data_IF_586220276699
#
_entry.id   IF_586220276699
#
_cell.length_a   1.000
_cell.length_b   1.000
_cell.length_c   1.000
_cell.angle_alpha   90.00
_cell.angle_beta   90.00
_cell.angle_gamma   90.00
#
_symmetry.space_group_name_H-M   'P 1'
#
loop_
_entity.id
_entity.type
_entity.pdbx_description
1 polymer ?
#
# COMPACT_ATOMS: atom_id res chain seq x y z
N UNK A 1 -4.44 -20.08 13.31
CA UNK A 1 -5.50 -20.30 14.08
C UNK A 1 -5.95 -18.50 13.87
N UNK A 2 -7.50 -18.11 13.79
CA UNK A 2 -7.96 -17.01 13.72
C UNK A 2 -8.99 -16.82 14.60
N UNK A 3 -8.54 -15.38 15.67
CA UNK A 3 -9.17 -15.24 16.80
C UNK A 3 -10.20 -14.05 16.19
N UNK A 4 -11.68 -13.25 16.96
CA UNK A 4 -11.70 -12.25 16.98
C UNK A 4 -11.75 -11.96 18.59
N UNK A 5 -11.30 -10.48 18.69
CA UNK A 5 -11.68 -9.88 19.88
C UNK A 5 -12.70 -9.10 19.87
N UNK A 6 -13.44 -8.71 20.59
CA UNK A 6 -14.82 -8.26 21.24
C UNK A 6 -15.04 -7.82 22.25
N UNK A 7 -15.38 -6.20 22.21
CA UNK A 7 -15.64 -5.60 24.06
C UNK A 7 -15.30 -6.65 25.16
N UNK A 8 -14.14 -7.51 25.42
CA UNK A 8 -13.68 -8.04 26.43
C UNK A 8 -13.42 -9.77 26.59
N UNK A 9 -14.35 -9.96 25.26
CA UNK A 9 -14.18 -11.54 24.58
C UNK A 9 -13.40 -11.79 23.65
N UNK A 10 -12.67 -12.98 23.72
CA UNK A 10 -11.94 -13.65 22.80
C UNK A 10 -13.00 -14.51 22.18
N UNK A 11 -12.93 -14.69 20.88
CA UNK A 11 -13.72 -15.94 20.12
C UNK A 11 -12.28 -16.25 18.64
N UNK A 12 -12.67 -17.97 18.77
CA UNK A 12 -11.95 -18.36 18.27
C UNK A 12 -13.03 -18.47 16.64
N UNK A 13 -12.36 -18.03 15.60
CA UNK A 13 -13.31 -18.00 14.30
C UNK A 13 -12.54 -19.20 13.27
N UNK A 14 -11.14 -19.44 13.19
CA UNK A 14 -10.93 -21.14 12.42
C UNK A 14 -10.40 -22.15 13.61
N UNK A 15 -10.58 -22.94 13.21
CA UNK A 15 -10.14 -24.37 13.83
C UNK A 15 -9.11 -24.71 13.42
N UNK A 16 -8.55 -24.23 12.30
CA UNK A 16 -7.05 -24.26 12.03
C UNK A 16 -6.52 -23.00 11.57
N UNK A 17 -5.15 -23.37 11.00
CA UNK A 17 -4.64 -22.12 10.46
C UNK A 17 -5.37 -21.41 9.05
N UNK A 18 -5.56 -19.98 9.46
CA UNK A 18 -6.64 -19.44 8.32
C UNK A 18 -5.30 -18.67 7.19
N UNK A 19 -5.40 -19.38 5.67
CA UNK A 19 -4.37 -18.97 4.99
C UNK A 19 -4.47 -17.25 4.09
N UNK A 20 -5.71 -17.18 4.05
CA UNK A 20 -6.22 -15.89 3.75
C UNK A 20 -7.77 -15.45 4.44
N UNK A 21 -8.00 -14.03 5.13
CA UNK A 21 -9.44 -13.41 5.37
C UNK A 21 -9.23 -12.22 4.91
N UNK A 22 -10.60 -11.81 4.90
CA UNK A 22 -11.03 -10.20 4.55
C UNK A 22 -12.26 -9.97 5.68
N UNK A 23 -12.04 -9.05 6.12
CA UNK A 23 -13.25 -8.49 7.06
C UNK A 23 -13.46 -6.94 5.65
N UNK A 24 -15.11 -7.05 6.17
CA UNK A 24 -15.93 -6.24 5.34
C UNK A 24 -15.67 -4.94 5.59
N UNK A 25 -15.71 -3.98 4.91
CA UNK A 25 -15.64 -2.23 5.25
C UNK A 25 -16.37 -1.69 6.35
N UNK A 26 -17.41 -2.38 6.39
CA UNK A 26 -18.87 -2.11 7.49
C UNK A 26 -18.45 -3.04 8.55
N UNK A 27 -16.86 -3.83 8.73
CA UNK A 27 -16.52 -4.91 9.82
C UNK A 27 -17.43 -5.85 10.31
N UNK A 28 -18.91 -5.87 9.49
CA UNK A 28 -19.37 -7.19 9.95
C UNK A 28 -19.73 -8.72 9.77
N UNK A 29 -18.94 -8.74 8.34
CA UNK A 29 -18.53 -10.10 7.88
C UNK A 29 -16.90 -10.38 8.08
N UNK A 30 -16.67 -11.50 7.79
CA UNK A 30 -15.24 -12.39 8.14
C UNK A 30 -15.68 -13.42 6.92
N UNK A 31 -14.69 -13.33 6.00
CA UNK A 31 -14.75 -14.42 4.76
C UNK A 31 -13.60 -14.96 4.90
N UNK A 32 -13.47 -15.74 4.96
CA UNK A 32 -11.73 -16.40 4.81
C UNK A 32 -11.66 -17.76 4.31
N UNK A 33 -10.11 -18.35 3.95
CA UNK A 33 -9.99 -19.71 3.93
C UNK A 33 -9.43 -20.33 4.87
N UNK A 34 -9.80 -21.24 5.36
CA UNK A 34 -9.22 -22.38 5.92
C UNK A 34 -9.09 -23.95 5.69
N UNK A 35 -7.95 -24.78 5.40
CA UNK A 35 -7.62 -26.32 4.92
C UNK A 35 -8.86 -26.12 3.17
N UNK A 36 -8.33 -24.90 2.16
CA UNK A 36 -9.00 -25.15 1.29
C UNK A 36 -10.54 -24.87 1.28
N UNK A 37 -11.13 -25.01 2.53
CA UNK A 37 -12.66 -24.57 2.06
C UNK A 37 -12.72 -22.86 2.33
N UNK A 38 -13.99 -22.20 1.90
CA UNK A 38 -14.25 -20.91 1.70
C UNK A 38 -15.39 -20.73 2.61
N UNK A 39 -15.14 -20.14 3.84
CA UNK A 39 -15.85 -19.31 5.01
C UNK A 39 -16.50 -18.38 5.17
N UNK A 40 -17.57 -18.04 5.81
CA UNK A 40 -18.06 -16.76 5.95
C UNK A 40 -18.80 -16.71 7.40
N UNK A 41 -18.84 -15.62 7.54
CA UNK A 41 -19.61 -15.75 9.24
C UNK A 41 -19.92 -13.62 9.75
N UNK A 42 -21.35 -13.62 9.69
CA UNK A 42 -21.75 -12.93 9.93
C UNK A 42 -21.12 -12.55 11.61
N UNK A 43 -20.29 -11.21 11.75
CA UNK A 43 -19.98 -11.20 13.20
C UNK A 43 -20.57 -10.07 14.16
N UNK A 44 -21.99 -9.49 13.27
CA UNK A 44 -23.08 -8.73 14.10
C UNK A 44 -23.64 -9.52 14.94
N UNK A 45 -23.91 -10.68 14.47
CA UNK A 45 -24.67 -11.73 15.05
C UNK A 45 -23.60 -12.71 15.85
N UNK A 46 -23.81 -12.41 17.35
CA UNK A 46 -22.73 -13.32 17.93
C UNK A 46 -22.89 -15.03 17.82
N UNK A 47 -24.11 -14.96 17.52
CA UNK A 47 -24.44 -16.50 17.87
C UNK A 47 -24.52 -16.91 16.42
N UNK A 48 -24.15 -16.46 15.59
CA UNK A 48 -23.89 -16.88 13.93
C UNK A 48 -22.81 -18.19 14.12
N UNK A 49 -22.67 -19.25 13.73
CA UNK A 49 -21.62 -19.60 12.97
C UNK A 49 -21.26 -20.32 11.76
N UNK A 50 -19.75 -20.20 11.74
CA UNK A 50 -18.99 -20.12 10.77
C UNK A 50 -20.05 -21.09 9.31
N UNK A 51 -20.39 -20.88 8.19
CA UNK A 51 -21.12 -21.30 7.26
C UNK A 51 -20.14 -21.54 6.05
N UNK A 52 -19.83 -22.93 5.43
CA UNK A 52 -19.18 -23.33 4.27
C UNK A 52 -19.74 -22.93 3.01
N UNK A 53 -18.94 -22.32 2.30
CA UNK A 53 -19.10 -21.60 0.63
C UNK A 53 -19.04 -22.46 -0.39
N UNK A 54 -18.08 -22.94 -0.11
CA UNK A 54 -17.41 -23.42 -0.99
C UNK A 54 -16.02 -24.60 -0.36
N UNK A 55 -15.95 -25.66 -1.19
CA UNK A 55 -14.66 -26.51 -0.99
C UNK A 55 -13.37 -26.39 -2.20
N UNK A 56 -12.13 -26.57 -2.04
CA UNK A 56 -11.41 -27.05 -3.20
C UNK A 56 -10.65 -25.28 -3.56
N UNK A 57 -10.78 -24.12 -2.42
CA UNK A 57 -10.71 -22.94 -2.92
C UNK A 57 -9.32 -22.59 -2.62
N UNK A 58 -8.44 -21.72 -3.73
CA UNK A 58 -7.32 -21.48 -3.80
C UNK A 58 -7.06 -19.97 -3.60
N UNK A 59 -7.99 -19.20 -4.45
CA UNK A 59 -8.51 -18.03 -3.80
C UNK A 59 -9.70 -16.96 -3.97
N UNK A 60 -10.09 -16.06 -3.50
CA UNK A 60 -11.02 -15.37 -3.58
C UNK A 60 -10.67 -13.82 -3.40
N UNK A 61 -12.08 -13.19 -4.21
CA UNK A 61 -12.19 -11.74 -3.41
C UNK A 61 -13.35 -11.37 -3.64
N UNK A 62 -13.83 -10.52 -2.46
CA UNK A 62 -15.01 -10.24 -2.19
C UNK A 62 -15.68 -8.74 -2.40
N UNK A 63 -16.82 -8.38 -2.73
CA UNK A 63 -17.40 -6.60 -2.80
C UNK A 63 -17.09 -6.15 -1.44
N UNK A 64 -16.92 -4.42 -1.51
CA UNK A 64 -17.07 -4.07 -0.33
C UNK A 64 -17.51 -4.00 1.05
N UNK A 65 -19.16 -4.56 0.40
CA UNK A 65 -19.97 -4.90 2.07
C UNK A 65 -20.07 -6.29 1.89
N UNK A 66 -19.45 -7.04 0.95
CA UNK A 66 -19.17 -8.67 1.11
C UNK A 66 -20.37 -9.33 0.61
N UNK A 67 -21.38 -8.81 0.35
CA UNK A 67 -23.00 -9.51 -0.56
C UNK A 67 -22.45 -10.61 -1.54
N UNK A 68 -21.56 -10.09 -2.28
CA UNK A 68 -20.82 -11.20 -3.05
C UNK A 68 -19.19 -11.71 -3.19
N UNK A 69 -18.95 -12.58 -3.46
CA UNK A 69 -17.62 -13.00 -3.52
C UNK A 69 -17.56 -14.17 -4.83
N UNK A 70 -16.09 -13.54 -5.19
CA UNK A 70 -15.78 -14.53 -6.26
C UNK A 70 -14.68 -15.40 -6.09
N UNK A 71 -14.37 -16.78 -6.46
CA UNK A 71 -13.51 -17.63 -5.85
C UNK A 71 -13.05 -18.38 -7.13
N UNK A 72 -12.01 -18.76 -6.53
CA UNK A 72 -11.19 -19.82 -7.84
C UNK A 72 -11.06 -21.09 -7.07
N UNK A 73 -11.03 -21.97 -7.96
CA UNK A 73 -11.00 -23.64 -7.13
C UNK A 73 -9.90 -24.16 -7.76
N UNK A 74 -9.25 -24.98 -6.74
CA UNK A 74 -7.89 -25.75 -7.89
C UNK A 74 -7.86 -26.64 -8.99
N UNK A 75 -9.25 -26.46 -9.78
CA UNK A 75 -9.00 -26.57 -11.07
C UNK A 75 -9.06 -26.03 -12.04
N UNK A 76 -8.90 -24.73 -11.31
CA UNK A 76 -8.95 -23.08 -11.95
C UNK A 76 -10.24 -22.44 -12.55
N UNK A 77 -11.44 -23.23 -11.96
CA UNK A 77 -13.08 -22.86 -12.22
C UNK A 77 -13.52 -21.94 -11.76
N UNK A 78 -13.92 -20.54 -12.14
CA UNK A 78 -14.02 -19.38 -11.19
C UNK A 78 -15.70 -19.40 -11.02
N UNK A 79 -16.05 -19.49 -9.61
CA UNK A 79 -17.43 -18.79 -9.39
C UNK A 79 -17.71 -18.09 -8.53
N UNK A 80 -19.17 -17.59 -8.65
CA UNK A 80 -19.45 -16.05 -7.68
C UNK A 80 -20.54 -16.78 -6.68
N UNK A 81 -19.98 -16.28 -5.34
CA UNK A 81 -20.72 -16.72 -4.53
C UNK A 81 -21.76 -15.94 -3.67
N UNK A 82 -22.71 -16.12 -2.88
CA UNK A 82 -23.33 -15.26 -2.09
C UNK A 82 -23.19 -15.41 -0.72
N UNK A 83 -23.71 -14.78 0.20
CA UNK A 83 -23.55 -15.33 1.78
C UNK A 83 -24.90 -16.08 2.22
N UNK A 84 -25.83 -16.61 1.24
CA UNK A 84 -26.72 -17.20 1.40
C UNK A 84 -26.40 -18.68 1.09
N UNK A 85 -25.55 -18.78 -0.34
CA UNK A 85 -24.77 -20.23 0.22
C UNK A 85 -25.00 -20.64 -1.68
N UNK A 86 -25.71 -19.24 -2.37
CA UNK A 86 -26.09 -19.58 -4.04
C UNK A 86 -24.54 -19.65 -4.60
N UNK A 87 -24.10 -20.22 -5.51
CA UNK A 87 -23.37 -20.62 -6.26
C UNK A 87 -23.31 -20.65 -7.39
N UNK A 88 -22.56 -19.75 -8.73
CA UNK A 88 -22.29 -19.66 -9.98
C UNK A 88 -21.36 -19.90 -10.48
N UNK A 89 -20.59 -20.67 -11.72
CA UNK A 89 -19.41 -20.76 -12.41
C UNK A 89 -19.66 -19.63 -13.46
N UNK A 90 -18.61 -18.88 -13.18
CA UNK A 90 -18.28 -17.35 -14.32
C UNK A 90 -17.34 -17.62 -14.92
N UNK A 91 -16.20 -18.23 -15.02
CA UNK A 91 -15.27 -18.77 -15.94
C UNK A 91 -14.59 -20.05 -15.42
N UNK A 92 -13.43 -20.64 -16.40
CA UNK A 92 -12.57 -21.30 -16.37
C UNK A 92 -11.38 -21.10 -16.69
N UNK A 93 -10.22 -21.88 -16.63
CA UNK A 93 -9.00 -21.84 -16.81
C UNK A 93 -8.61 -20.61 -16.20
N UNK A 94 -8.50 -20.47 -15.18
CA UNK A 94 -7.90 -19.10 -14.51
C UNK A 94 -6.52 -19.92 -13.89
N UNK A 95 -5.43 -18.89 -13.79
CA UNK A 95 -3.97 -19.25 -13.33
C UNK A 95 -4.54 -18.84 -12.05
N UNK A 96 -3.70 -20.23 -11.71
CA UNK A 96 -3.21 -19.96 -10.05
C UNK A 96 -2.76 -18.76 -9.08
N UNK A 97 -2.34 -17.44 -10.42
CA UNK A 97 -2.20 -16.01 -9.50
C UNK A 97 -3.04 -15.65 -8.53
N UNK A 98 -2.90 -15.13 -7.97
CA UNK A 98 -3.70 -14.41 -6.50
C UNK A 98 -4.29 -13.20 -7.06
N UNK A 99 -4.29 -12.80 -8.36
CA UNK A 99 -4.68 -11.60 -9.62
C UNK A 99 -6.58 -11.61 -9.44
N UNK A 100 -7.07 -11.63 -8.83
CA UNK A 100 -8.42 -11.45 -9.14
C UNK A 100 -9.22 -10.25 -8.69
N UNK A 101 -9.84 -9.72 -9.50
CA UNK A 101 -10.22 -8.31 -9.92
C UNK A 101 -11.62 -8.62 -10.08
N UNK A 102 -12.45 -7.84 -9.30
CA UNK A 102 -13.82 -7.64 -8.94
C UNK A 102 -13.62 -6.14 -8.81
N UNK A 103 -15.25 -5.41 -9.29
CA UNK A 103 -15.64 -4.37 -9.44
C UNK A 103 -16.34 -4.04 -8.10
N UNK A 104 -16.75 -3.11 -7.32
CA UNK A 104 -17.70 -2.58 -6.36
C UNK A 104 -18.99 -3.38 -6.69
N UNK A 105 -19.66 -3.13 -7.66
CA UNK A 105 -21.18 -3.54 -8.07
C UNK A 105 -20.84 -5.18 -7.70
N UNK A 106 -19.96 -5.88 -8.31
CA UNK A 106 -19.53 -7.25 -8.05
C UNK A 106 -20.61 -7.67 -9.54
N UNK A 107 -20.67 -7.16 -10.39
CA UNK A 107 -21.39 -7.83 -11.74
C UNK A 107 -19.95 -7.64 -12.90
N UNK A 108 -18.77 -7.53 -12.65
CA UNK A 108 -17.58 -7.41 -13.52
C UNK A 108 -16.61 -8.49 -12.60
N UNK A 109 -15.94 -8.70 -13.24
CA UNK A 109 -14.33 -9.72 -13.19
C UNK A 109 -13.44 -9.59 -14.03
N UNK A 110 -11.79 -9.71 -13.75
CA UNK A 110 -11.00 -9.33 -14.25
C UNK A 110 -10.32 -10.75 -13.95
N UNK A 111 -9.49 -11.14 -15.07
CA UNK A 111 -8.72 -12.73 -13.86
C UNK A 111 -7.73 -12.82 -15.21
N UNK A 112 -6.90 -13.45 -15.13
CA UNK A 112 -5.52 -14.28 -15.84
C UNK A 112 -5.74 -16.29 -16.31
N UNK A 113 -5.91 -16.39 -17.31
CA UNK A 113 -5.94 -17.98 -17.89
C UNK A 113 -4.35 -18.68 -18.01
N UNK A 114 -4.57 -19.99 -17.23
CA UNK A 114 -3.00 -20.84 -17.79
C UNK A 114 -2.50 -20.62 -19.27
N UNK A 115 -3.19 -20.31 -20.04
CA UNK A 115 -3.01 -19.79 -21.68
C UNK A 115 -2.60 -18.46 -21.78
N UNK A 116 -2.43 -17.65 -20.94
CA UNK A 116 -1.57 -16.34 -20.35
C UNK A 116 -2.90 -15.36 -21.35
N UNK A 117 -4.25 -15.12 -20.87
CA UNK A 117 -5.00 -14.37 -21.80
C UNK A 117 -5.63 -13.64 -19.94
N UNK A 118 -5.54 -12.31 -20.79
CA UNK A 118 -6.18 -11.60 -19.40
C UNK A 118 -7.87 -11.78 -19.87
N UNK A 119 -9.05 -11.89 -18.86
CA UNK A 119 -10.22 -11.90 -19.39
C UNK A 119 -11.37 -11.68 -18.55
N UNK A 120 -12.01 -10.46 -19.22
CA UNK A 120 -12.86 -9.25 -18.38
C UNK A 120 -14.31 -9.91 -18.96
N UNK A 121 -15.33 -10.86 -17.51
CA UNK A 121 -16.05 -11.20 -17.90
C UNK A 121 -17.35 -10.06 -17.21
N UNK A 122 -18.17 -10.30 -17.98
CA UNK A 122 -19.77 -9.77 -17.19
C UNK A 122 -20.25 -11.21 -16.42
N UNK A 123 -20.57 -10.57 -14.87
CA UNK A 123 -21.07 -11.58 -14.66
C UNK A 123 -22.52 -12.17 -14.93
N UNK A 124 -23.14 -10.69 -14.88
CA UNK A 124 -24.82 -10.45 -14.94
C UNK A 124 -25.38 -11.31 -16.22
N UNK A 125 -24.85 -11.07 -17.60
CA UNK A 125 -24.72 -11.53 -18.60
C UNK A 125 -24.08 -12.77 -19.10
N UNK A 126 -23.10 -13.29 -18.64
CA UNK A 126 -22.41 -14.48 -19.00
C UNK A 126 -21.51 -14.48 -19.78
N UNK A 127 -21.04 -13.41 -20.41
CA UNK A 127 -20.53 -12.60 -21.55
C UNK A 127 -18.90 -12.75 -20.87
N UNK A 128 -17.84 -13.40 -21.72
CA UNK A 128 -16.37 -12.88 -21.49
C UNK A 128 -15.89 -12.72 -22.60
N UNK A 129 -15.14 -11.45 -22.28
CA UNK A 129 -13.99 -10.47 -23.00
C UNK A 129 -12.61 -10.93 -22.84
N UNK A 130 -12.26 -11.26 -23.88
CA UNK A 130 -10.63 -11.31 -24.04
C UNK A 130 -9.99 -10.27 -24.53
N UNK A 131 -9.75 -9.60 -23.50
CA UNK A 131 -9.31 -8.24 -23.43
C UNK A 131 -7.72 -8.29 -23.87
N UNK A 132 -6.69 -9.06 -23.45
CA UNK A 132 -5.38 -9.54 -23.77
C UNK A 132 -4.69 -11.07 -23.96
N UNK A 133 -4.42 -11.13 -24.82
CA UNK A 133 -3.51 -12.70 -25.12
C UNK A 133 -2.09 -12.05 -24.69
N UNK A 134 -1.78 -12.13 -23.48
CA UNK A 134 -0.41 -11.92 -22.71
C UNK A 134 0.85 -12.52 -23.43
N UNK A 135 2.04 -12.33 -23.71
CA UNK A 135 3.08 -13.14 -24.29
C UNK A 135 3.97 -13.58 -23.40
N UNK A 136 4.06 -13.08 -22.09
CA UNK A 136 4.75 -13.28 -20.88
C UNK A 136 4.19 -13.04 -19.45
N UNK A 137 4.69 -13.81 -18.42
CA UNK A 137 4.16 -13.92 -16.90
C UNK A 137 4.82 -12.63 -16.63
N UNK A 138 5.55 -11.60 -16.87
CA UNK A 138 6.03 -10.54 -16.64
C UNK A 138 5.03 -9.27 -16.75
N UNK A 139 3.81 -9.28 -17.35
CA UNK A 139 3.09 -8.13 -17.50
C UNK A 139 2.44 -7.74 -15.95
N UNK A 140 2.17 -6.66 -15.73
CA UNK A 140 1.57 -5.71 -15.03
C UNK A 140 0.04 -5.19 -15.51
N UNK A 141 -0.98 -5.28 -14.73
CA UNK A 141 -2.21 -5.01 -14.47
C UNK A 141 -2.40 -4.06 -14.17
N UNK A 142 -3.25 -2.70 -14.26
CA UNK A 142 -4.00 -2.05 -13.16
C UNK A 142 -4.93 -1.81 -13.82
N UNK A 143 -6.17 -2.11 -12.95
CA UNK A 143 -7.85 -1.66 -13.32
C UNK A 143 -7.89 -0.42 -12.79
N UNK A 144 -9.57 0.31 -13.32
CA UNK A 144 -10.07 0.95 -12.52
C UNK A 144 -11.04 -0.07 -11.39
N UNK A 145 -11.28 0.60 -10.17
CA UNK A 145 -12.57 0.35 -9.26
C UNK A 145 -13.54 -0.60 -10.80
N UNK A 146 -13.97 0.26 -10.96
CA UNK A 146 -15.69 -0.62 -12.06
C UNK A 146 -14.93 -1.40 -13.35
N UNK A 147 -13.82 -1.53 -13.17
CA UNK A 147 -13.17 -2.36 -14.66
C UNK A 147 -13.44 -1.86 -15.82
N UNK A 148 -13.96 -0.72 -15.79
CA UNK A 148 -14.88 -0.11 -17.14
C UNK A 148 -13.04 0.49 -17.97
N UNK A 149 -11.70 0.66 -17.42
CA UNK A 149 -10.39 1.03 -17.98
C UNK A 149 -9.61 -0.07 -17.35
N UNK A 150 -9.01 -0.58 -17.83
CA UNK A 150 -7.72 -1.89 -18.10
C UNK A 150 -6.24 -1.14 -18.44
N UNK A 151 -5.23 -1.08 -18.05
CA UNK A 151 -3.89 -0.26 -18.28
C UNK A 151 -3.02 -1.75 -18.36
N UNK A 152 -2.29 -2.15 -19.28
CA UNK A 152 -1.93 -3.66 -19.25
C UNK A 152 -0.37 -2.72 -19.76
N UNK A 153 0.81 -2.83 -19.34
CA UNK A 153 2.06 -3.44 -19.55
C UNK A 153 3.03 -4.51 -19.55
N UNK A 154 3.39 -4.46 -21.01
CA UNK A 154 4.06 -6.20 -21.09
C UNK A 154 5.17 -6.18 -21.53
N UNK A 155 5.72 -6.76 -21.22
CA UNK A 155 7.59 -6.43 -21.26
C UNK A 155 7.99 -8.71 -21.77
N UNK A 156 8.63 -8.42 -23.01
CA UNK A 156 8.60 -10.08 -23.40
C UNK A 156 10.17 -9.65 -24.33
N UNK A 157 10.54 -10.77 -24.79
CA UNK A 157 11.60 -10.91 -25.95
C UNK A 157 11.88 -11.41 -26.96
N UNK A 158 12.56 -10.46 -28.09
CA UNK A 158 12.21 -10.95 -29.48
C UNK A 158 13.45 -10.99 -29.31
N UNK A 159 14.03 -12.26 -30.48
CA UNK A 159 15.69 -12.46 -30.57
C UNK A 159 16.39 -11.51 -29.96
N UNK A 160 16.49 -12.15 -28.47
CA UNK A 160 17.07 -11.24 -27.31
C UNK A 160 17.24 -9.43 -27.13
N UNK A 161 15.96 -9.01 -28.15
CA UNK A 161 16.24 -7.74 -27.67
C UNK A 161 14.17 -7.64 -26.54
N UNK A 162 14.32 -6.42 -26.39
CA UNK A 162 13.52 -6.37 -24.86
C UNK A 162 12.44 -5.90 -25.80
N UNK A 163 10.79 -5.92 -25.69
CA UNK A 163 9.66 -5.19 -26.28
C UNK A 163 8.76 -5.40 -25.23
N UNK A 164 8.51 -3.52 -24.99
CA UNK A 164 7.81 -3.27 -23.68
C UNK A 164 6.34 -2.64 -24.68
N UNK A 165 4.99 -3.03 -24.71
CA UNK A 165 3.94 -3.22 -24.75
C UNK A 165 3.06 -2.26 -23.91
N UNK A 166 2.27 -0.68 -24.24
CA UNK A 166 0.87 -0.35 -23.10
C UNK A 166 -0.18 -0.58 -23.95
N UNK A 167 -0.87 -1.62 -23.54
CA UNK A 167 -1.80 -1.58 -24.01
C UNK A 167 -3.16 -1.02 -23.04
N UNK A 168 -4.57 -0.24 -23.43
CA UNK A 168 -4.87 0.86 -22.74
C UNK A 168 -6.60 0.32 -23.47
N UNK A 169 -6.89 -0.04 -22.51
CA UNK A 169 -8.87 -0.87 -22.30
C UNK A 169 -9.63 0.64 -21.74
N UNK A 170 -10.38 0.59 -22.98
CA UNK A 170 -11.44 1.63 -22.34
C UNK A 170 -13.56 1.14 -22.84
N UNK A 171 -13.80 1.26 -22.18
CA UNK A 171 -15.34 0.91 -22.56
C UNK A 171 -15.57 -0.34 -22.27
N UNK A 172 -15.17 -1.27 -21.06
CA UNK A 172 -15.24 -2.08 -20.95
C UNK A 172 -14.54 -2.94 -21.70
N UNK A 173 -13.31 -2.86 -22.54
CA UNK A 173 -12.57 -3.77 -22.81
C UNK A 173 -12.96 -3.42 -24.29
N UNK A 174 -13.92 -2.90 -25.15
CA UNK A 174 -14.30 -2.92 -26.60
C UNK A 174 -13.37 -1.14 -27.04
N UNK A 175 -12.71 -0.62 -26.80
CA UNK A 175 -12.30 0.51 -27.43
C UNK A 175 -10.59 -0.14 -26.84
N UNK A 176 -9.73 -0.55 -27.92
CA UNK A 176 -7.96 -0.53 -27.28
C UNK A 176 -7.23 0.12 -27.68
N UNK A 177 -5.95 1.01 -27.04
CA UNK A 177 -5.26 1.64 -27.87
C UNK A 177 -3.94 1.23 -27.40
N UNK A 178 -2.78 0.91 -28.36
CA UNK A 178 -1.65 0.23 -28.34
C UNK A 178 -0.77 1.65 -28.22
N UNK A 179 0.19 1.46 -27.27
CA UNK A 179 1.48 2.45 -27.16
C UNK A 179 2.83 1.52 -27.42
N UNK A 180 3.19 1.51 -28.64
CA UNK A 180 4.58 0.31 -29.00
C UNK A 180 5.69 0.74 -28.43
N UNK A 181 6.38 0.09 -27.65
CA UNK A 181 8.32 0.30 -27.73
C UNK A 181 7.98 1.04 -26.48
N UNK A 182 6.76 1.00 -25.34
CA UNK A 182 6.83 1.83 -24.08
C UNK A 182 6.48 1.20 -23.02
N UNK A 183 7.62 2.22 -21.84
CA UNK A 183 7.24 1.53 -20.99
C UNK A 183 6.54 2.33 -19.75
N UNK A 184 5.78 2.12 -18.77
CA UNK A 184 4.88 2.48 -18.17
C UNK A 184 5.52 3.31 -16.52
N UNK A 185 5.79 4.35 -16.53
CA UNK A 185 6.18 4.72 -15.59
C UNK A 185 5.04 4.92 -14.09
N UNK A 186 3.79 5.08 -14.49
CA UNK A 186 3.00 5.28 -13.73
C UNK A 186 1.38 5.30 -14.00
N UNK A 187 0.66 4.13 -14.11
CA UNK A 187 -0.88 4.34 -14.60
C UNK A 187 -1.68 4.63 -13.33
N UNK A 188 -3.12 5.32 -13.65
CA UNK A 188 -3.75 5.98 -12.93
C UNK A 188 -5.35 5.75 -13.89
N UNK A 189 -6.18 4.32 -13.77
CA UNK A 189 -6.43 3.54 -14.79
C UNK A 189 -8.39 4.60 -14.70
N UNK A 190 -8.22 4.90 -12.88
CA UNK A 190 -9.13 6.15 -12.45
C UNK A 190 -9.73 7.38 -13.41
N UNK A 191 -8.36 7.71 -14.55
CA UNK A 191 -8.29 8.99 -15.12
C UNK A 191 -8.08 8.59 -16.75
N UNK A 192 -8.21 7.26 -16.59
CA UNK A 192 -8.12 6.60 -18.07
C UNK A 192 -6.22 7.24 -18.34
N UNK A 193 -5.47 7.19 -17.63
CA UNK A 193 -4.39 8.12 -18.21
C UNK A 193 -2.72 7.18 -17.65
N UNK A 194 -1.70 7.64 -18.13
CA UNK A 194 -0.35 7.10 -17.71
C UNK A 194 0.65 7.57 -18.21
N UNK A 195 1.54 7.87 -17.24
CA UNK A 195 3.23 8.28 -17.38
C UNK A 195 3.57 6.90 -18.30
N UNK A 196 4.44 7.47 -19.04
CA UNK A 196 5.24 6.56 -19.87
C UNK A 196 6.46 6.92 -19.98
N UNK A 197 7.79 6.21 -20.81
CA UNK A 197 8.96 6.65 -21.51
C UNK A 197 8.33 5.49 -22.59
N UNK A 198 9.37 6.13 -23.82
CA UNK A 198 9.19 5.84 -25.24
C UNK A 198 10.54 6.58 -25.55
N UNK A 199 11.68 5.63 -26.40
CA UNK A 199 13.00 5.80 -26.77
C UNK A 199 13.79 6.47 -25.88
N UNK A 200 13.79 7.03 -24.33
CA UNK A 200 14.33 8.15 -23.86
C UNK A 200 13.56 9.16 -23.45
N UNK A 201 11.90 9.28 -24.00
CA UNK A 201 11.40 10.41 -23.53
C UNK A 201 10.19 9.92 -22.87
N UNK A 202 9.82 10.92 -21.88
CA UNK A 202 8.66 10.96 -21.39
C UNK A 202 7.63 11.68 -21.53
N UNK A 203 6.30 10.58 -21.42
CA UNK A 203 4.84 11.21 -22.09
C UNK A 203 3.78 11.06 -21.01
N UNK A 204 2.81 11.57 -21.22
CA UNK A 204 1.65 11.57 -20.67
C UNK A 204 0.44 10.89 -21.57
N UNK A 205 -0.46 10.31 -21.46
CA UNK A 205 -0.85 9.76 -21.97
C UNK A 205 -2.44 9.94 -21.13
N UNK A 206 -3.54 10.35 -21.97
CA UNK A 206 -4.96 10.64 -21.40
C UNK A 206 -6.17 10.69 -22.64
N UNK A 207 -6.68 9.48 -22.22
CA UNK A 207 -8.14 9.66 -23.39
C UNK A 207 -7.85 9.18 -24.80
N UNK A 208 -6.92 8.60 -24.80
CA UNK A 208 -6.29 8.55 -26.26
C UNK A 208 -5.58 9.98 -27.25
N UNK A 209 -4.75 10.44 -26.47
CA UNK A 209 -3.90 11.41 -26.90
C UNK A 209 -2.86 11.32 -25.74
N UNK A 210 -1.56 11.49 -26.68
CA UNK A 210 -0.26 11.47 -25.84
C UNK A 210 0.29 12.81 -25.84
N UNK A 211 1.03 13.10 -24.57
CA UNK A 211 1.60 14.85 -24.83
C UNK A 211 2.80 14.50 -24.38
N UNK A 212 3.73 14.74 -24.95
CA UNK A 212 5.45 14.76 -24.67
C UNK A 212 5.74 15.52 -23.59
N UNK A 213 6.34 15.00 -22.08
CA UNK A 213 6.87 15.84 -21.22
C UNK A 213 7.66 16.14 -20.81
N UNK A 214 8.98 15.36 -21.38
CA UNK A 214 10.73 15.58 -21.55
C UNK A 214 11.10 14.54 -22.39
N UNK A 215 12.41 15.38 -23.08
CA UNK A 215 13.14 14.64 -23.54
C UNK A 215 14.46 14.10 -22.94
N UNK A 216 15.39 12.81 -23.15
CA UNK A 216 16.20 12.56 -22.46
C UNK A 216 16.02 12.20 -21.01
N UNK A 217 14.71 11.57 -20.09
CA UNK A 217 14.65 11.10 -19.29
C UNK A 217 14.91 10.00 -18.93
N UNK A 218 15.93 10.36 -17.88
CA UNK A 218 16.26 8.61 -16.64
C UNK A 218 16.18 8.71 -15.73
N UNK A 219 15.32 7.63 -15.75
CA UNK A 219 15.00 7.05 -14.67
C UNK A 219 16.45 7.10 -13.14
N UNK A 220 16.30 7.66 -12.01
CA UNK A 220 17.15 7.68 -11.45
C UNK A 220 17.01 6.57 -10.73
N UNK A 221 17.81 6.01 -9.79
CA UNK A 221 18.10 4.61 -9.08
C UNK A 221 17.11 5.50 -7.59
N UNK A 222 17.91 6.63 -7.05
CA UNK A 222 17.36 7.14 -6.34
C UNK A 222 16.13 8.13 -5.98
N UNK A 223 15.41 7.85 -6.68
CA UNK A 223 14.10 8.56 -6.49
C UNK A 223 13.32 8.19 -6.17
N UNK A 224 12.85 8.47 -5.18
CA UNK A 224 11.56 7.75 -3.86
C UNK A 224 10.17 8.47 -4.90
N UNK A 225 9.04 7.63 -4.68
CA UNK A 225 7.98 9.00 -4.88
C UNK A 225 7.81 9.44 -5.94
N UNK A 226 8.00 9.72 -7.45
CA UNK A 226 8.01 10.73 -7.89
C UNK A 226 6.62 11.20 -8.18
N UNK A 227 5.94 10.48 -8.23
CA UNK A 227 4.83 10.26 -8.69
C UNK A 227 3.69 10.21 -7.37
N UNK A 228 2.46 11.22 -7.44
CA UNK A 228 1.17 11.27 -6.94
C UNK A 228 0.28 10.06 -7.10
N UNK A 229 -0.26 9.63 -5.76
CA UNK A 229 -0.85 8.46 -5.93
C UNK A 229 -2.53 8.89 -6.33
N UNK A 230 -3.17 9.35 -6.58
CA UNK A 230 -4.76 9.53 -6.39
C UNK A 230 -4.55 10.48 -8.15
N UNK A 231 -3.88 11.37 -8.01
CA UNK A 231 -4.21 12.00 -9.54
C UNK A 231 -2.46 12.09 -10.09
N UNK A 232 -2.75 12.38 -11.58
CA UNK A 232 -1.60 12.34 -12.17
C UNK A 232 -0.57 13.70 -12.38
N UNK A 233 -0.17 13.45 -11.26
CA UNK A 233 1.07 14.62 -11.12
C UNK A 233 2.32 13.43 -10.80
N UNK A 234 3.35 14.41 -11.20
CA UNK A 234 4.72 13.84 -11.57
C UNK A 234 5.87 14.41 -11.42
N UNK A 235 6.60 14.89 -11.02
CA UNK A 235 8.20 15.35 -10.90
C UNK A 235 8.97 14.49 -11.51
N UNK A 236 9.98 14.94 -12.76
CA UNK A 236 11.22 14.77 -13.00
C UNK A 236 11.77 15.77 -13.09
N UNK A 237 13.33 15.36 -13.26
CA UNK A 237 14.67 16.14 -12.83
C UNK A 237 14.19 16.66 -14.64
N UNK A 238 15.24 18.20 -13.83
CA UNK A 238 15.49 18.89 -15.00
C UNK A 238 17.14 19.52 -15.05
N UNK A 239 17.57 20.08 -16.26
CA UNK A 239 18.70 20.83 -16.09
C UNK A 239 19.07 22.04 -14.91
N UNK A 240 18.02 22.94 -14.56
CA UNK A 240 18.14 23.78 -13.37
C UNK A 240 17.21 23.42 -12.30
N UNK A 241 16.60 22.26 -12.27
CA UNK A 241 15.73 21.35 -11.05
C UNK A 241 14.84 20.35 -11.16
N UNK A 242 13.71 20.94 -11.08
CA UNK A 242 12.49 19.74 -11.42
C UNK A 242 11.86 20.56 -12.53
N UNK A 243 11.06 19.52 -13.17
CA UNK A 243 9.83 19.42 -14.40
C UNK A 243 8.76 18.95 -13.69
N UNK A 244 7.59 19.43 -13.01
CA UNK A 244 6.32 19.16 -12.71
C UNK A 244 5.28 18.64 -13.94
N UNK A 245 5.03 17.79 -13.81
CA UNK A 245 4.00 17.53 -15.27
C UNK A 245 2.41 17.31 -14.09
N UNK A 246 1.63 17.84 -14.84
CA UNK A 246 -0.06 17.69 -14.50
C UNK A 246 -0.43 18.17 -15.73
N UNK A 247 -1.19 16.36 -15.77
CA UNK A 247 -2.30 16.21 -16.52
C UNK A 247 -1.84 16.76 -18.05
N UNK A 248 -0.35 16.30 -18.18
CA UNK A 248 0.13 16.82 -19.10
C UNK A 248 0.62 18.42 -19.54
N UNK A 249 0.25 18.60 -18.88
CA UNK A 249 0.75 20.49 -18.72
C UNK A 249 2.43 20.12 -17.51
N UNK A 250 2.97 21.08 -18.03
CA UNK A 250 4.68 21.43 -17.26
C UNK A 250 4.94 22.49 -16.88
N UNK A 251 5.68 22.31 -15.75
CA UNK A 251 6.00 23.52 -15.09
C UNK A 251 7.09 23.93 -14.64
N UNK A 252 8.56 24.37 -15.14
CA UNK A 252 9.49 24.60 -14.64
C UNK A 252 10.19 24.49 -13.31
N UNK A 253 10.26 24.09 -12.01
CA UNK A 253 10.52 24.75 -10.81
C UNK A 253 12.35 24.64 -10.80
N UNK A 254 12.87 25.92 -11.16
CA UNK A 254 14.57 26.43 -10.98
C UNK A 254 15.15 26.16 -9.85
N UNK A 255 16.11 25.77 -9.24
CA UNK A 255 16.71 25.21 -8.20
C UNK A 255 18.00 25.92 -7.91
N UNK A 256 18.67 26.78 -6.96
CA UNK A 256 19.92 26.65 -6.00
C UNK A 256 20.59 26.36 -5.84
N UNK A 257 20.55 24.80 -6.27
CA UNK A 257 21.47 23.70 -5.51
C UNK A 257 22.20 23.05 -6.81
N UNK A 258 23.38 22.37 -6.03
CA UNK A 258 24.33 21.52 -6.61
C UNK A 258 24.17 20.35 -6.77
N UNK A 259 22.93 19.38 -6.00
CA UNK A 259 21.94 18.21 -6.39
C UNK A 259 20.99 18.81 -5.54
N UNK A 260 19.78 18.00 -5.94
CA UNK A 260 18.91 17.47 -5.28
C UNK A 260 18.01 16.00 -5.57
N UNK A 261 17.31 15.72 -4.75
CA UNK A 261 16.68 14.50 -4.61
C UNK A 261 15.24 14.39 -3.93
N UNK A 262 14.11 14.28 -5.08
CA UNK A 262 12.83 14.05 -4.90
C UNK A 262 12.82 12.62 -3.80
N UNK A 263 11.68 12.96 -2.60
CA UNK A 263 11.60 12.35 -1.31
C UNK A 263 10.29 11.83 -1.76
N UNK A 264 9.23 12.62 -2.14
CA UNK A 264 7.72 12.35 -1.59
C UNK A 264 7.01 13.14 -2.66
N UNK A 265 5.97 12.70 -3.82
CA UNK A 265 5.00 13.77 -4.03
C UNK A 265 3.70 13.15 -3.25
N UNK A 266 2.90 14.23 -2.68
CA UNK A 266 1.87 13.97 -1.89
C UNK A 266 0.35 13.52 -3.11
N UNK A 267 -0.39 12.13 -2.25
CA UNK A 267 -1.11 11.94 -2.83
C UNK A 267 -2.21 12.35 -3.66
N UNK A 268 -2.49 13.68 -3.31
CA UNK A 268 -3.34 14.49 -4.01
C UNK A 268 -2.45 15.37 -5.20
N UNK A 269 -0.61 15.39 -5.41
CA UNK A 269 -0.26 15.70 -6.06
C UNK A 269 0.22 17.42 -5.62
N UNK A 270 -0.11 17.99 -4.01
CA UNK A 270 -0.14 19.12 -4.14
C UNK A 270 1.08 19.64 -3.09
N UNK A 271 1.91 18.31 -2.70
CA UNK A 271 3.38 19.05 -1.88
C UNK A 271 4.20 18.33 -2.60
N UNK A 272 5.54 18.74 -2.96
CA UNK A 272 6.24 18.01 -3.31
C UNK A 272 7.42 18.22 -1.68
N UNK A 273 7.95 17.02 -1.38
CA UNK A 273 9.17 17.21 -0.60
C UNK A 273 10.36 16.51 -1.14
N UNK A 274 11.44 17.13 -1.14
CA UNK A 274 12.44 16.97 -1.21
C UNK A 274 14.07 16.94 -0.40
N UNK A 275 15.43 16.97 -0.84
CA UNK A 275 16.29 17.24 -0.33
C UNK A 275 17.40 17.89 -1.34
N UNK A 276 17.93 18.85 -0.92
CA UNK A 276 18.94 19.09 -1.91
C UNK A 276 20.48 19.89 -1.30
N UNK A 277 21.22 20.06 -1.63
CA UNK A 277 22.18 20.60 -1.20
C UNK A 277 22.53 22.06 -2.16
N UNK A 278 23.34 22.80 -0.90
CA UNK A 278 23.16 24.46 -1.44
C UNK A 278 25.04 24.46 -0.55
N UNK A 279 25.40 25.48 -1.02
CA UNK A 279 26.73 26.01 -0.31
C UNK A 279 26.75 26.06 1.12
N UNK A 280 25.15 26.21 1.67
CA UNK A 280 25.36 26.02 3.07
C UNK A 280 24.91 24.51 3.85
N UNK A 281 24.60 23.80 2.45
CA UNK A 281 24.94 22.34 3.11
C UNK A 281 23.44 21.61 2.32
N UNK A 282 23.75 20.44 2.88
CA UNK A 282 22.15 19.84 2.71
C UNK A 282 21.08 19.65 3.54
N UNK A 283 19.64 19.93 2.52
CA UNK A 283 18.96 20.59 3.55
C UNK A 283 17.03 19.66 2.69
N UNK A 284 16.16 19.19 3.81
CA UNK A 284 15.11 19.25 3.16
C UNK A 284 13.73 20.23 3.07
N UNK A 285 13.48 19.98 2.10
CA UNK A 285 12.52 21.09 1.59
C UNK A 285 11.39 20.85 1.58
N UNK A 286 10.03 21.47 1.66
CA UNK A 286 8.68 21.23 1.37
C UNK A 286 8.73 22.77 0.20
N UNK A 287 8.13 22.03 -1.24
CA UNK A 287 7.37 22.66 -2.22
C UNK A 287 5.73 22.89 -2.21
N UNK A 288 5.08 23.53 -2.13
CA UNK A 288 3.79 23.94 -2.41
C UNK A 288 3.57 23.82 -4.38
N UNK A 289 2.24 22.07 -4.16
CA UNK A 289 2.35 22.29 -5.48
C UNK A 289 1.00 22.85 -6.20
N UNK A 290 0.50 23.47 -5.46
CA UNK A 290 -1.40 23.98 -5.76
C UNK A 290 -0.80 24.69 -6.85
N UNK A 291 -2.02 24.67 -7.49
CA UNK A 291 -2.75 25.64 -8.52
C UNK A 291 -2.57 26.86 -8.16
N UNK A 292 -1.62 27.88 -8.78
CA UNK A 292 -1.39 29.75 -7.91
C UNK A 292 -0.60 29.78 -7.19
N UNK A 293 -0.10 28.45 -6.42
CA UNK A 293 0.91 28.83 -5.31
C UNK A 293 2.06 29.64 -5.54
N UNK A 294 3.11 30.26 -4.98
CA UNK A 294 4.15 30.65 -4.92
C UNK A 294 4.84 29.17 -4.77
N UNK A 295 5.86 29.07 -5.84
CA UNK A 295 6.66 27.51 -5.91
C UNK A 295 7.86 27.92 -5.47
N UNK A 296 8.24 28.98 -4.08
CA UNK A 296 9.56 28.98 -3.49
C UNK A 296 9.46 28.27 -2.66
N UNK A 297 10.53 26.95 -2.43
CA UNK A 297 10.97 26.37 -1.36
C UNK A 297 11.19 26.52 -0.28
N UNK A 298 10.65 25.84 0.92
CA UNK A 298 10.37 26.29 1.85
C UNK A 298 11.63 25.38 2.76
N UNK A 299 12.59 25.37 3.60
CA UNK A 299 13.50 24.87 4.22
C UNK A 299 12.71 24.50 5.64
N UNK A 300 12.73 22.76 5.79
CA UNK A 300 12.15 22.78 7.02
C UNK A 300 13.78 21.97 7.58
N UNK A 301 14.61 21.71 7.25
CA UNK A 301 15.55 21.48 8.29
C UNK A 301 16.77 20.97 7.82
N UNK A 302 17.85 20.47 8.15
CA UNK A 302 19.15 20.31 7.40
C UNK A 302 18.98 18.52 7.42
N UNK A 303 19.49 18.53 6.44
CA UNK A 303 19.46 17.25 5.76
C UNK A 303 21.32 16.36 6.14
N UNK A 304 20.81 15.08 7.44
CA UNK A 304 22.11 14.93 7.82
C UNK A 304 22.61 13.42 6.75
N UNK A 305 22.04 13.32 5.47
CA UNK A 305 22.27 12.01 4.90
C UNK A 305 21.60 11.12 5.17
N UNK A 306 21.47 9.74 4.20
CA UNK A 306 20.72 8.75 4.57
C UNK A 306 18.79 8.68 5.41
N UNK A 307 18.70 9.91 4.99
CA UNK A 307 17.22 10.05 6.01
C UNK A 307 15.73 9.84 5.23
N UNK A 308 15.35 9.03 5.22
CA UNK A 308 14.07 8.39 4.72
C UNK A 308 13.08 9.54 5.41
N UNK A 309 12.41 10.33 4.14
CA UNK A 309 11.57 11.20 4.73
C UNK A 309 10.07 10.70 3.86
N UNK A 310 9.09 11.29 4.32
CA UNK A 310 7.02 10.68 4.00
C UNK A 310 6.53 12.03 4.63
N UNK A 311 5.41 11.91 4.33
CA UNK A 311 4.32 12.93 4.64
C UNK A 311 3.37 12.17 5.00
N UNK A 312 2.59 12.44 6.51
CA UNK A 312 1.52 12.11 7.14
C UNK A 312 -0.02 12.26 6.16
N UNK A 313 -1.13 12.31 6.07
CA UNK A 313 -2.55 12.36 5.63
C UNK A 313 -2.47 13.38 5.95
N UNK A 314 -2.55 14.45 6.46
CA UNK A 314 -2.29 16.06 6.74
C UNK A 314 -0.94 17.02 6.33
N UNK A 315 -0.07 16.14 5.77
CA UNK A 315 0.93 16.57 4.97
C UNK A 315 1.87 17.44 5.72
N UNK A 316 2.37 16.22 7.28
CA UNK A 316 3.36 16.86 8.07
C UNK A 316 4.70 16.58 7.33
N UNK A 317 5.58 16.39 7.55
CA UNK A 317 6.76 15.85 6.67
C UNK A 317 7.86 14.97 8.25
N UNK A 318 7.49 13.88 7.76
CA UNK A 318 8.04 12.91 8.83
C UNK A 318 9.50 12.50 8.28
N UNK A 319 10.43 12.30 9.07
CA UNK A 319 11.80 11.96 8.75
C UNK A 319 12.77 11.91 10.28
N UNK A 320 13.49 10.29 9.66
CA UNK A 320 14.86 9.79 10.60
C UNK A 320 15.99 10.93 10.72
N UNK A 321 16.53 10.99 12.13
CA UNK A 321 18.02 11.40 11.91
C UNK A 321 18.40 10.36 12.61
N UNK A 322 20.09 9.78 12.24
CA UNK A 322 20.78 8.96 12.77
C UNK A 322 22.25 9.56 13.71
N UNK A 323 22.67 9.78 14.34
CA UNK A 323 23.63 10.01 15.18
C UNK A 323 24.45 8.93 14.22
N UNK A 324 26.31 9.39 13.70
CA UNK A 324 27.51 8.94 12.89
C UNK A 324 27.31 7.40 14.18
N UNK A 325 27.22 6.13 13.70
CA UNK A 325 27.90 5.31 14.70
C UNK A 325 26.50 4.64 15.72
N UNK A 326 25.20 5.29 15.82
CA UNK A 326 24.20 4.69 16.73
C UNK A 326 23.20 4.19 15.84
N UNK A 327 23.15 3.04 16.21
CA UNK A 327 21.72 2.17 15.42
C UNK A 327 20.67 2.91 15.98
N UNK A 328 20.18 3.90 16.55
CA UNK A 328 18.95 4.55 17.08
C UNK A 328 18.87 5.86 16.28
N UNK A 329 17.59 6.22 16.00
CA UNK A 329 17.04 6.68 15.35
C UNK A 329 16.11 7.66 15.94
N UNK A 330 16.23 9.21 15.67
CA UNK A 330 15.82 10.26 16.04
C UNK A 330 14.66 10.70 15.29
N UNK A 331 13.11 10.81 16.00
CA UNK A 331 12.19 10.77 14.69
C UNK A 331 11.52 12.50 14.75
N UNK A 332 11.59 13.26 13.69
CA UNK A 332 10.99 14.46 13.66
C UNK A 332 10.07 14.48 12.70
N UNK A 333 9.17 15.77 13.16
CA UNK A 333 8.31 16.44 12.11
C UNK A 333 8.05 17.62 11.82
N UNK A 334 8.39 18.29 10.67
CA UNK A 334 8.47 18.99 10.50
C UNK A 334 9.62 20.20 11.48
N UNK A 335 10.48 19.47 11.54
CA UNK A 335 12.00 20.30 11.97
C UNK A 335 11.54 19.94 13.62
N UNK A 336 11.22 19.66 14.22
CA UNK A 336 10.58 19.47 15.86
C UNK A 336 10.74 17.91 16.20
N UNK A 337 12.25 17.46 16.93
CA UNK A 337 11.92 16.46 17.45
C UNK A 337 11.25 15.57 18.50
N UNK A 338 10.74 14.56 18.04
CA UNK A 338 9.56 14.02 18.47
C UNK A 338 9.31 12.74 19.48
N UNK A 339 10.48 11.76 18.65
CA UNK A 339 11.21 10.98 19.46
C UNK A 339 12.17 10.74 19.31
N UNK A 340 13.27 10.42 20.62
CA UNK A 340 14.59 9.57 20.87
C UNK A 340 14.74 8.32 20.72
N UNK A 341 15.74 7.74 19.69
CA UNK A 341 15.76 6.47 20.50
C UNK A 341 14.81 5.16 19.60
N UNK A 342 13.82 5.83 18.55
CA UNK A 342 12.63 5.10 18.35
C UNK A 342 12.59 4.03 17.40
N UNK A 343 12.47 3.12 17.51
CA UNK A 343 12.10 1.95 15.95
C UNK A 343 11.28 2.78 14.95
N UNK A 344 12.16 2.90 13.25
CA UNK A 344 11.72 3.46 12.71
C UNK A 344 10.84 2.84 11.65
N UNK A 345 10.73 1.22 11.55
CA UNK A 345 9.95 0.98 11.01
C UNK A 345 8.29 0.68 11.24
N UNK A 346 8.32 0.94 12.76
CA UNK A 346 6.93 0.82 13.61
C UNK A 346 6.40 2.39 13.90
N UNK A 347 6.23 3.21 13.02
CA UNK A 347 5.23 4.59 13.50
C UNK A 347 4.22 4.68 12.97
N UNK A 348 3.04 5.30 14.07
CA UNK A 348 1.63 5.29 13.64
C UNK A 348 1.24 6.19 13.75
N UNK A 349 0.84 7.22 13.12
CA UNK A 349 0.29 8.24 13.01
C UNK A 349 -1.01 8.68 13.12
N UNK A 350 -2.09 8.90 13.46
CA UNK A 350 -3.26 9.26 13.96
C UNK A 350 -4.20 10.39 15.08
N UNK A 351 -4.44 11.25 14.17
CA UNK A 351 -5.34 12.22 14.53
C UNK A 351 -4.79 13.50 15.63
N UNK A 352 -2.91 14.21 15.09
CA UNK A 352 -2.43 14.45 15.49
C UNK A 352 -1.61 13.72 16.44
N UNK A 353 -1.47 12.16 16.76
CA UNK A 353 -0.63 11.72 18.11
C UNK A 353 -0.05 10.87 17.30
N UNK A 354 1.53 10.66 17.64
CA UNK A 354 2.06 9.49 16.96
C UNK A 354 2.26 8.58 18.15
N UNK A 355 2.43 7.76 17.69
CA UNK A 355 2.36 6.01 18.38
C UNK A 355 3.93 5.52 17.73
N UNK A 356 4.60 4.90 18.91
CA UNK A 356 6.16 4.35 18.51
C UNK A 356 6.15 3.74 19.47
N UNK A 357 7.74 2.66 18.93
CA UNK A 357 8.29 1.77 19.97
C UNK A 357 9.74 2.43 20.52
N UNK A 358 9.89 2.81 21.83
CA UNK A 358 10.79 3.66 22.19
C UNK A 358 11.53 2.84 22.61
N UNK A 359 13.12 2.46 21.75
CA UNK A 359 14.43 1.57 22.50
C UNK A 359 15.07 2.09 23.73
N UNK A 360 15.24 1.46 24.94
CA UNK A 360 15.82 2.33 25.95
C UNK A 360 16.80 0.99 26.44
N UNK A 361 18.56 1.59 26.33
CA UNK A 361 19.44 1.10 26.83
C UNK A 361 19.46 0.86 28.15
N UNK A 362 19.98 -0.41 28.97
CA UNK A 362 19.90 -0.19 30.40
C UNK A 362 21.86 -0.06 30.34
N UNK A 363 22.08 0.36 31.51
CA UNK A 363 23.39 0.79 31.88
C UNK A 363 24.62 -0.35 31.40
N UNK A 364 24.00 -1.64 31.43
CA UNK A 364 24.95 -2.92 31.89
C UNK A 364 24.73 -3.92 30.48
N UNK A 365 25.00 -3.26 29.17
CA UNK A 365 24.84 -4.22 28.52
C UNK A 365 23.73 -4.86 27.89
N UNK A 366 22.54 -4.81 28.76
CA UNK A 366 21.04 -5.84 29.15
C UNK A 366 20.14 -5.30 27.71
N UNK A 367 19.76 -5.81 27.16
CA UNK A 367 18.78 -6.15 25.98
C UNK A 367 18.28 -5.02 25.82
N UNK A 368 18.04 -4.46 24.91
CA UNK A 368 16.88 -2.89 24.87
C UNK A 368 15.66 -3.03 25.52
N UNK A 369 14.98 -2.42 26.57
CA UNK A 369 13.73 -2.55 26.70
C UNK A 369 12.86 -2.00 26.03
N UNK A 370 11.85 -1.97 25.23
CA UNK A 370 11.03 -1.95 24.32
C UNK A 370 9.70 -0.71 24.86
N UNK A 371 9.51 0.31 24.54
CA UNK A 371 8.09 0.80 25.14
C UNK A 371 7.56 1.28 24.13
N UNK A 372 6.03 1.24 24.11
CA UNK A 372 5.29 1.55 23.30
C UNK A 372 4.65 3.15 23.81
N UNK A 373 5.26 3.55 23.59
CA UNK A 373 5.21 5.23 23.60
C UNK A 373 3.84 6.69 22.95
N UNK A 374 3.60 7.08 23.19
CA UNK A 374 2.53 7.94 22.69
C UNK A 374 3.22 9.38 22.71
N UNK A 375 2.90 10.02 21.35
CA UNK A 375 3.33 11.44 21.60
C UNK A 375 2.24 12.57 20.96
N UNK A 376 1.90 13.10 21.52
CA UNK A 376 0.61 14.30 21.48
C UNK A 376 1.30 15.66 21.57
N UNK A 377 1.38 16.44 20.72
CA UNK A 377 2.17 17.92 20.91
C UNK A 377 3.11 18.17 21.51
N UNK A 378 4.20 16.83 21.49
CA UNK A 378 5.67 16.69 22.04
C UNK A 378 5.68 16.27 23.75
N UNK A 379 4.20 16.11 23.91
CA UNK A 379 4.29 15.22 25.76
C UNK A 379 4.21 13.80 25.04
N UNK A 380 5.27 13.01 25.53
CA UNK A 380 5.50 11.96 25.10
C UNK A 380 4.33 11.17 26.76
N UNK A 381 4.17 9.49 26.28
CA UNK A 381 3.11 8.66 27.57
C UNK A 381 3.67 7.51 27.06
N UNK A 382 4.79 6.58 28.54
CA UNK A 382 4.62 5.43 28.06
C UNK A 382 3.73 4.65 28.32
N UNK A 383 3.10 3.87 27.62
CA UNK A 383 2.21 2.83 27.88
C UNK A 383 2.67 1.55 28.38
N UNK A 384 3.58 0.56 27.73
CA UNK A 384 3.48 -0.71 27.97
C UNK A 384 4.98 -0.73 27.59
N UNK A 385 5.80 -1.21 28.41
CA UNK A 385 7.43 -2.07 28.45
C UNK A 385 7.08 -3.36 27.98
N UNK A 386 8.41 -3.90 27.08
CA UNK A 386 8.29 -5.20 26.64
C UNK A 386 7.29 -5.04 25.55
N UNK A 387 7.07 -4.29 24.42
CA UNK A 387 5.99 -4.12 23.23
C UNK A 387 7.13 -4.48 22.01
N UNK A 388 6.61 -5.79 21.11
CA UNK A 388 7.24 -6.21 20.15
C UNK A 388 6.61 -5.44 19.09
N UNK A 389 5.29 -5.83 18.65
CA UNK A 389 4.39 -4.99 17.97
C UNK A 389 3.14 -4.39 18.30
N UNK A 390 2.54 -3.53 17.99
CA UNK A 390 1.33 -2.61 18.16
C UNK A 390 0.30 -2.41 17.00
N UNK A 391 -0.72 -2.15 17.21
CA UNK A 391 -1.70 -1.79 16.34
C UNK A 391 -2.60 -0.99 16.80
N UNK A 392 -2.58 0.42 16.21
CA UNK A 392 -3.56 1.50 16.92
C UNK A 392 -5.00 1.26 15.80
N UNK A 393 -5.97 1.28 16.78
CA UNK A 393 -7.75 0.94 16.10
C UNK A 393 -8.14 2.32 16.31
N UNK A 394 -7.94 3.02 17.58
CA UNK A 394 -8.18 4.44 17.91
C UNK A 394 -7.73 5.32 18.69
N UNK A 395 -7.61 6.41 19.00
CA UNK A 395 -6.84 7.31 19.85
C UNK A 395 -7.36 6.58 21.29
N UNK A 396 -7.94 6.12 21.80
CA UNK A 396 -8.39 5.38 22.46
C UNK A 396 -7.61 4.00 23.24
N UNK A 397 -7.87 3.31 22.00
CA UNK A 397 -8.19 1.88 21.66
C UNK A 397 -6.76 1.23 21.20
N UNK A 398 -5.60 0.44 21.87
CA UNK A 398 -4.44 0.26 20.94
C UNK A 398 -4.28 -1.53 21.44
N UNK A 399 -4.38 -2.39 20.37
CA UNK A 399 -3.24 -3.63 20.82
C UNK A 399 -1.99 -3.71 20.39
N UNK A 400 -1.33 -4.58 21.45
CA UNK A 400 0.29 -4.92 21.45
C UNK A 400 0.31 -6.16 21.64
N UNK A 401 1.78 -6.72 21.31
CA UNK A 401 1.94 -8.18 21.86
C UNK A 401 3.12 -7.70 22.65
N UNK A 402 3.33 -8.34 23.75
CA UNK A 402 4.62 -7.99 24.69
C UNK A 402 5.79 -9.80 24.68
N UNK A 403 6.70 -9.38 25.44
CA UNK A 403 7.37 -10.52 25.44
C UNK A 403 7.77 -12.02 24.44
N UNK A 404 8.00 -11.17 23.53
CA UNK A 404 7.60 -12.04 22.12
C UNK A 404 9.34 -13.37 22.34
N UNK A 405 8.73 -15.02 22.43
CA UNK A 405 9.66 -15.40 22.51
C UNK A 405 9.19 -16.63 21.43
N UNK A 406 11.37 -16.78 20.92
CA UNK A 406 11.87 -17.19 19.77
C UNK A 406 11.95 -18.82 20.25
N UNK A 407 10.92 -19.76 20.10
CA UNK A 407 11.68 -21.56 20.52
C UNK A 407 11.26 -21.85 18.93
N UNK A 408 12.47 -22.38 18.62
CA UNK A 408 12.18 -23.17 17.20
C UNK A 408 11.48 -22.11 16.08
N UNK A 409 10.52 -22.82 15.67
CA UNK A 409 9.95 -22.41 14.85
C UNK A 409 9.16 -21.64 14.99
N UNK A 410 8.09 -21.75 16.64
CA UNK A 410 7.31 -20.83 17.43
C UNK A 410 7.42 -19.75 17.71
N UNK A 411 7.00 -18.82 17.69
CA UNK A 411 6.88 -17.29 17.82
C UNK A 411 5.83 -16.74 18.04
N UNK A 412 5.20 -16.38 19.88
CA UNK A 412 4.37 -15.98 20.55
C UNK A 412 5.09 -15.14 21.62
N UNK A 413 3.93 -13.96 22.02
CA UNK A 413 3.95 -13.15 22.80
C UNK A 413 2.49 -13.32 23.46
N UNK A 414 2.45 -12.48 24.38
CA UNK A 414 0.97 -11.85 24.87
C UNK A 414 0.47 -10.59 24.45
N UNK A 415 -1.02 -10.94 23.93
CA UNK A 415 -1.56 -9.76 23.57
C UNK A 415 -2.36 -9.17 24.08
N UNK A 416 -2.13 -8.09 24.63
CA UNK A 416 -3.12 -7.17 25.31
C UNK A 416 -3.67 -5.67 24.46
N UNK A 417 -4.58 -4.98 25.22
CA UNK A 417 -5.41 -4.07 24.79
C UNK A 417 -4.98 -3.21 25.87
N UNK A 418 -5.23 -1.77 25.44
CA UNK A 418 -4.77 -0.85 25.93
C UNK A 418 -6.10 -0.14 25.70
N UNK A 419 -7.12 0.57 26.33
CA UNK A 419 -8.64 0.77 26.41
C UNK A 419 -8.32 1.81 27.66
N UNK A 420 -9.41 3.14 27.18
CA UNK A 420 -9.56 4.08 28.21
C UNK A 420 -8.55 4.30 29.18
N UNK A 421 -6.70 4.16 29.06
CA UNK A 421 -6.07 4.10 30.43
C UNK A 421 -5.88 3.15 30.64
N UNK A 422 -6.50 1.92 30.56
CA UNK A 422 -6.17 0.97 31.01
C UNK A 422 -6.04 -0.46 30.47
N UNK A 423 -4.73 -1.49 30.84
CA UNK A 423 -4.28 -2.20 30.34
C UNK A 423 -4.84 -3.87 30.38
N UNK A 424 -5.38 -4.22 29.72
CA UNK A 424 -5.82 -5.62 29.53
C UNK A 424 -5.44 -6.46 28.72
N UNK A 425 -4.76 -8.16 29.64
CA UNK A 425 -4.48 -9.01 29.02
C UNK A 425 -5.87 -9.51 27.94
N UNK A 426 -5.27 -9.93 26.76
CA UNK A 426 -6.33 -10.89 25.93
C UNK A 426 -5.82 -11.92 26.02
N UNK A 427 -5.09 -12.42 25.30
CA UNK A 427 -4.58 -13.81 24.78
C UNK A 427 -3.11 -13.93 24.85
N UNK A 428 -2.57 -15.00 24.99
CA UNK A 428 -1.53 -15.81 25.04
C UNK A 428 -0.72 -16.14 23.52
N UNK A 429 0.43 -16.78 23.14
CA UNK A 429 0.99 -17.29 22.18
C UNK A 429 0.75 -16.77 20.87
N UNK A 430 0.30 -15.15 20.78
CA UNK A 430 0.15 -14.39 19.69
C UNK A 430 1.22 -14.07 19.06
N UNK A 431 0.93 -14.49 17.59
CA UNK A 431 2.31 -14.33 16.74
C UNK A 431 2.04 -12.54 15.90
N UNK A 432 0.69 -12.56 15.36
CA UNK A 432 0.38 -11.60 14.78
C UNK A 432 -0.68 -10.51 15.15
N UNK A 433 -0.74 -9.07 15.18
CA UNK A 433 -2.11 -8.71 15.01
C UNK A 433 -1.76 -7.66 13.99
N UNK A 434 -3.01 -8.08 13.29
CA UNK A 434 -3.90 -7.21 12.00
C UNK A 434 -4.92 -6.29 12.29
N UNK A 435 -5.04 -5.01 11.26
CA UNK A 435 -6.72 -4.50 11.69
C UNK A 435 -7.19 -4.43 9.86
N UNK A 436 -8.95 -5.01 10.14
CA UNK A 436 -9.33 -4.67 8.81
C UNK A 436 -9.36 -3.25 8.26
N UNK A 437 -9.39 -2.36 8.76
CA UNK A 437 -9.51 -0.96 8.81
C UNK A 437 -8.63 -0.04 9.14
N UNK A 438 -7.98 0.35 8.45
CA UNK A 438 -6.68 1.14 8.35
C UNK A 438 -7.40 2.48 8.52
N UNK A 439 -7.26 3.09 9.70
CA UNK A 439 -7.67 4.73 10.13
C UNK A 439 -6.61 5.43 10.18
N UNK A 440 -5.25 5.19 10.19
CA UNK A 440 -4.00 5.42 10.53
C UNK A 440 -2.99 5.39 9.58
N UNK A 441 -2.27 6.33 9.10
CA UNK A 441 -0.98 6.50 8.42
C UNK A 441 -0.04 5.79 9.38
N UNK A 442 0.59 4.80 8.44
CA UNK A 442 1.54 3.73 9.27
C UNK A 442 3.20 4.24 8.07
N UNK A 443 4.31 4.63 9.16
CA UNK A 443 5.21 5.54 9.00
C UNK A 443 5.99 4.23 9.14
N UNK A 444 6.89 4.43 7.61
CA UNK A 444 8.02 3.49 7.41
C UNK A 444 9.03 4.48 7.35
N UNK A 445 10.08 4.36 7.80
CA UNK A 445 11.50 5.31 7.87
C UNK A 445 12.84 4.14 7.82
N UNK A 446 12.29 2.73 7.52
CA UNK A 446 13.72 2.29 7.31
C UNK A 446 13.67 1.88 5.60
N UNK A 447 15.21 1.98 5.96
CA UNK A 447 16.39 1.63 4.37
C UNK A 447 15.71 0.77 3.51
N UNK A 448 15.95 -0.43 4.46
CA UNK A 448 16.25 -1.53 4.10
C UNK A 448 15.03 -2.55 3.56
N UNK A 449 13.60 -1.77 4.14
CA UNK A 449 12.55 -2.55 3.46
C UNK A 449 11.74 -2.26 2.18
N UNK A 450 12.60 -1.67 1.32
CA UNK A 450 12.44 -1.95 0.08
C UNK A 450 13.36 -2.46 -0.85
N UNK A 451 13.51 -4.24 -0.60
CA UNK A 451 14.08 -4.81 -1.11
C UNK A 451 13.27 -5.66 -1.60
#
# INVERSE_FOLDING_TARGET
>A
VLYMYDDGTSERMSEDICDKYTLTTDSNRLIYISKGDLWYRDIENKDDKPHKIATDVTAYNVNPDGSKIVYIKENGDIFTGTTDGKTEKVGENCSDNDELFINDSADRIGYFTNDCKFILADISQGNEIIVNELISGDSTVRCSDNLSIIIIGEFYYIDNEPVNNIYIYSDNGKTKNVIENAEIVKAYPEKNSVYYTKDGTLYYYEKGKSTKIQDNYSYEYYSFDLCATDVPVMVAYSEKGFLIAKQGKTEEITLNASSSIVRKVSDDGNTLIFTASTDGGSKIYRLDLSDGSDKTPVAIDDDMGETRITLTSDKKVVYSKTEYGSPMRNIYVDGKLIAENADSDNITYLDGSFYYIKNTYGTNEEEPTSVLTINTDGKETAIKDDVSRYCVLDKDNITMICGMKYEGDSRGGTLYLYKDGKIVKIDEEVTSIETAVKRYDKIDLDYYSMQ
#
